data_IF_138185692664
#
_entry.id   IF_138185692664
#
_cell.length_a   1.000
_cell.length_b   1.000
_cell.length_c   1.000
_cell.angle_alpha   90.00
_cell.angle_beta   90.00
_cell.angle_gamma   90.00
#
_symmetry.space_group_name_H-M   'P 1'
#
loop_
_entity.id
_entity.type
_entity.pdbx_description
1 polymer ?
#
# COMPACT_ATOMS: atom_id res chain seq x y z
N UNK A 1 -18.62 -9.81 -3.80
CA UNK A 1 -18.35 -8.73 -2.73
C UNK A 1 -17.88 -7.67 -3.46
N UNK A 2 -18.58 -6.34 -4.06
CA UNK A 2 -18.14 -5.45 -4.72
C UNK A 2 -18.08 -4.11 -3.40
N UNK A 3 -16.66 -3.59 -3.84
CA UNK A 3 -17.20 -2.29 -2.96
C UNK A 3 -17.58 -1.10 -3.49
N UNK A 4 -18.78 -0.52 -2.54
CA UNK A 4 -18.87 0.64 -3.27
C UNK A 4 -17.86 2.01 -3.28
N UNK A 5 -17.62 1.99 -4.85
CA UNK A 5 -16.65 2.37 -5.62
C UNK A 5 -17.35 4.00 -6.40
N UNK A 6 -18.84 4.03 -6.53
CA UNK A 6 -19.25 4.97 -7.38
C UNK A 6 -18.88 6.38 -6.70
N UNK A 7 -18.78 6.98 -6.17
CA UNK A 7 -18.22 8.33 -5.13
C UNK A 7 -16.67 8.32 -5.02
N UNK A 8 -15.68 7.31 -5.46
CA UNK A 8 -14.09 6.87 -5.04
C UNK A 8 -13.49 8.00 -6.02
N UNK A 9 -12.98 8.98 -5.48
CA UNK A 9 -12.44 9.92 -6.71
C UNK A 9 -11.07 9.64 -6.32
N UNK A 10 -9.52 10.26 -7.45
CA UNK A 10 -8.54 10.44 -6.49
C UNK A 10 -8.43 11.33 -6.00
N UNK A 11 -9.12 12.54 -5.53
CA UNK A 11 -9.34 13.35 -5.16
C UNK A 11 -9.65 13.14 -3.82
N UNK A 12 -10.60 12.31 -3.39
CA UNK A 12 -10.92 11.69 -2.05
C UNK A 12 -10.07 10.79 -1.62
N UNK A 13 -9.28 10.06 -2.16
CA UNK A 13 -8.18 9.32 -1.60
C UNK A 13 -7.69 9.59 0.06
N UNK A 14 -7.08 10.96 0.10
CA UNK A 14 -6.60 11.39 1.39
C UNK A 14 -8.03 12.07 2.49
N UNK A 15 -8.60 11.37 2.18
CA UNK A 15 -10.53 11.04 3.60
C UNK A 15 -10.76 9.93 3.20
N UNK A 16 -10.13 8.78 2.82
CA UNK A 16 -10.21 7.61 3.59
C UNK A 16 -9.73 7.37 5.22
N UNK A 17 -11.03 7.05 5.63
CA UNK A 17 -11.01 6.66 7.19
C UNK A 17 -9.84 6.12 7.46
N UNK A 18 -9.50 6.34 8.23
CA UNK A 18 -7.86 5.58 8.69
C UNK A 18 -8.60 4.26 9.81
N UNK A 19 -8.66 2.98 9.30
CA UNK A 19 -9.30 1.97 10.55
C UNK A 19 -8.35 2.16 11.93
N UNK A 20 -9.18 1.75 13.04
CA UNK A 20 -8.90 2.05 14.37
C UNK A 20 -7.48 1.50 14.73
N UNK A 21 -7.58 -0.30 13.78
CA UNK A 21 -6.17 -0.89 14.35
C UNK A 21 -5.22 -0.30 13.78
N UNK A 22 -4.97 0.58 12.41
CA UNK A 22 -3.88 0.88 11.65
C UNK A 22 -3.38 2.13 12.39
N UNK A 23 -1.69 2.51 12.65
CA UNK A 23 -1.20 3.54 13.42
C UNK A 23 -1.31 4.99 12.51
N UNK A 24 -2.23 5.41 13.36
CA UNK A 24 -2.13 7.55 13.06
C UNK A 24 -1.00 7.29 12.10
N UNK A 25 0.36 7.59 12.87
CA UNK A 25 1.98 7.71 12.16
C UNK A 25 1.82 6.96 10.51
N UNK A 26 2.18 7.85 9.81
CA UNK A 26 2.51 7.46 8.77
C UNK A 26 1.45 6.88 7.72
N UNK A 27 0.24 7.23 7.88
CA UNK A 27 -0.71 6.74 7.36
C UNK A 27 -0.75 7.14 6.14
N UNK A 28 -0.75 8.43 6.18
CA UNK A 28 -1.04 9.32 4.25
C UNK A 28 0.22 8.38 3.85
N UNK A 29 1.42 8.05 4.13
CA UNK A 29 2.45 7.13 3.67
C UNK A 29 2.61 5.90 3.02
N UNK A 30 1.60 4.85 3.71
CA UNK A 30 0.76 4.03 3.32
C UNK A 30 -0.09 3.56 1.98
N UNK A 31 -0.89 4.68 2.17
CA UNK A 31 -1.88 4.82 1.03
C UNK A 31 -1.14 5.50 -0.15
N UNK A 32 -0.09 6.07 0.05
CA UNK A 32 1.06 6.65 -1.16
C UNK A 32 1.75 5.27 -1.55
N UNK A 33 2.11 4.15 -0.82
CA UNK A 33 2.77 3.00 -1.27
C UNK A 33 2.00 2.51 -1.91
N UNK A 34 0.52 2.09 -1.63
CA UNK A 34 0.06 1.33 -2.01
C UNK A 34 -0.15 1.66 -3.83
N UNK A 35 -0.47 3.09 -3.92
CA UNK A 35 -0.57 3.34 -4.60
C UNK A 35 0.41 3.45 -5.80
N UNK A 36 1.64 3.69 -5.06
CA UNK A 36 2.91 3.43 -5.69
C UNK A 36 2.91 1.92 -6.36
N UNK A 37 2.84 1.12 -5.30
CA UNK A 37 2.36 -0.27 -6.08
C UNK A 37 1.66 -1.33 -7.26
N UNK A 38 0.24 -0.38 -7.05
CA UNK A 38 -0.81 -0.69 -8.27
C UNK A 38 0.16 0.38 -9.42
N UNK A 39 0.82 1.20 -9.30
CA UNK A 39 1.30 2.19 -10.90
C UNK A 39 2.68 1.52 -11.57
N UNK A 40 3.52 0.23 -10.48
CA UNK A 40 4.32 -0.85 -10.45
C UNK A 40 3.89 -1.71 -11.31
N UNK A 41 2.68 -1.95 -10.68
CA UNK A 41 1.87 -3.46 -11.40
C UNK A 41 1.48 -3.05 -12.81
N UNK A 42 1.03 -2.18 -12.94
CA UNK A 42 0.11 -1.82 -13.93
C UNK A 42 1.28 -1.57 -15.46
N UNK A 43 2.55 -0.91 -14.78
CA UNK A 43 4.33 -0.67 -15.93
C UNK A 43 4.43 -2.15 -15.97
N UNK A 44 4.70 -3.14 -15.43
CA UNK A 44 4.94 -4.53 -15.76
C UNK A 44 4.06 -4.99 -16.37
N UNK A 45 2.75 -5.17 -16.28
CA UNK A 45 1.71 -5.36 -17.19
C UNK A 45 2.15 -5.39 -18.81
N UNK A 46 2.12 -3.44 -18.78
CA UNK A 46 2.56 -2.84 -20.36
C UNK A 46 3.40 -3.41 -20.48
N UNK A 47 4.89 -2.74 -19.69
CA UNK A 47 6.15 -3.15 -20.52
C UNK A 47 6.97 -4.33 -20.73
N UNK A 48 6.49 -4.80 -19.75
CA UNK A 48 7.13 -6.94 -19.40
C UNK A 48 5.98 -7.60 -19.92
N UNK A 49 4.74 -7.22 -19.91
CA UNK A 49 3.61 -8.37 -20.17
C UNK A 49 3.24 -9.03 -19.29
N UNK A 50 3.78 -8.92 -17.66
CA UNK A 50 3.47 -9.33 -16.69
C UNK A 50 1.93 -9.85 -16.36
N UNK A 51 1.63 -10.62 -16.18
CA UNK A 51 0.28 -10.84 -15.53
C UNK A 51 -0.03 -10.08 -14.18
N UNK A 52 -0.79 -9.47 -13.75
CA UNK A 52 -1.53 -9.37 -12.60
C UNK A 52 -1.50 -10.68 -11.38
N UNK A 53 -1.15 -10.50 -10.02
CA UNK A 53 -1.01 -11.51 -9.38
C UNK A 53 -1.04 -10.46 -7.54
N UNK A 54 -2.37 -11.43 -7.36
CA UNK A 54 -2.50 -10.56 -6.04
C UNK A 54 -1.93 -10.93 -4.90
N UNK A 55 -1.69 -12.98 -4.97
CA UNK A 55 -0.34 -12.61 -3.79
C UNK A 55 1.25 -12.14 -4.25
N UNK A 56 1.32 -12.22 -5.41
CA UNK A 56 2.78 -11.63 -5.69
C UNK A 56 2.64 -10.06 -5.33
N UNK A 57 1.43 -9.43 -5.72
CA UNK A 57 1.29 -8.04 -5.57
C UNK A 57 1.77 -7.57 -3.99
N UNK A 58 1.04 -8.64 -2.85
CA UNK A 58 1.40 -7.60 -1.42
C UNK A 58 2.71 -9.00 -1.19
N UNK A 59 3.39 -9.72 -1.52
CA UNK A 59 4.50 -10.09 -0.94
C UNK A 59 5.14 -8.68 -1.70
N UNK A 60 5.08 -8.33 -2.55
CA UNK A 60 5.74 -7.20 -2.96
C UNK A 60 5.82 -5.68 -2.27
N UNK A 61 4.50 -5.83 -1.95
CA UNK A 61 4.02 -4.40 -0.85
C UNK A 61 4.80 -4.71 0.83
N UNK A 62 4.98 -5.81 0.95
CA UNK A 62 5.39 -5.98 2.40
C UNK A 62 7.13 -6.03 1.79
N UNK A 63 7.92 -6.18 0.73
CA UNK A 63 9.45 -5.56 0.80
C UNK A 63 9.34 -4.43 0.47
N UNK A 64 8.59 -3.64 -0.21
CA UNK A 64 8.85 -2.49 -0.26
C UNK A 64 8.18 -1.44 0.64
N UNK A 65 7.16 -2.09 2.03
CA UNK A 65 7.31 -1.90 3.23
C UNK A 65 8.44 -1.53 4.14
N UNK A 66 9.05 -2.72 4.28
CA UNK A 66 10.58 -2.65 4.69
C UNK A 66 11.84 -2.41 4.18
N UNK A 67 11.43 -1.99 3.05
CA UNK A 67 12.75 -0.53 2.28
C UNK A 67 11.62 0.66 2.86
N UNK A 68 10.75 1.25 3.05
CA UNK A 68 10.55 2.36 2.92
C UNK A 68 10.29 2.84 4.48
N UNK A 69 10.34 1.57 4.97
CA UNK A 69 10.81 1.82 6.81
C UNK A 69 12.32 2.78 6.92
N UNK A 70 13.17 2.44 6.27
CA UNK A 70 14.63 2.94 5.95
C UNK A 70 14.65 4.41 5.80
N UNK A 71 13.48 5.04 5.46
CA UNK A 71 13.16 6.48 5.11
C UNK A 71 13.24 7.01 6.49
N UNK A 72 12.12 6.70 7.50
CA UNK A 72 11.57 6.83 9.03
C UNK A 72 12.87 7.06 9.64
N UNK A 73 12.03 8.22 10.95
CA UNK A 73 13.10 7.90 11.91
C UNK A 73 12.92 6.64 13.00
N UNK A 74 14.37 6.47 13.17
CA UNK A 74 14.27 4.70 14.04
C UNK A 74 13.25 4.72 14.53
N UNK A 75 12.66 5.54 15.87
CA UNK A 75 11.42 5.30 16.85
C UNK A 75 10.41 4.88 16.08
N UNK A 76 10.16 5.40 14.06
CA UNK A 76 8.94 5.29 13.32
C UNK A 76 9.02 3.89 12.52
N UNK A 77 10.26 3.47 12.37
CA UNK A 77 10.13 2.02 11.22
C UNK A 77 9.90 1.00 11.76
N UNK A 78 8.43 0.59 13.68
CA UNK A 78 7.94 -0.59 13.77
C UNK A 78 7.06 -0.42 12.95
N UNK A 79 6.68 0.86 12.12
CA UNK A 79 5.10 1.44 11.70
C UNK A 79 5.04 0.44 10.36
N UNK A 80 6.40 0.35 9.98
CA UNK A 80 6.33 -0.66 8.57
C UNK A 80 5.78 -2.25 8.70
N UNK A 81 6.72 -2.68 9.81
CA UNK A 81 5.77 -3.79 10.11
C UNK A 81 4.29 -4.16 10.47
N UNK A 82 4.20 -3.15 11.07
CA UNK A 82 2.35 -3.04 11.58
C UNK A 82 1.41 -2.97 9.59
N UNK A 83 2.33 -2.34 8.69
CA UNK A 83 1.86 -2.15 7.54
C UNK A 83 1.52 -3.73 6.98
N UNK A 84 3.12 -4.42 7.49
CA UNK A 84 2.78 -6.23 6.61
C UNK A 84 2.16 -7.01 7.37
N UNK A 85 1.45 -6.56 8.71
CA UNK A 85 0.68 -7.58 9.05
C UNK A 85 -0.95 -7.17 8.47
N UNK A 86 -0.99 -5.92 7.92
CA UNK A 86 -2.47 -5.75 6.79
C UNK A 86 -2.47 -6.12 5.46
N UNK A 87 -1.39 -6.33 4.80
CA UNK A 87 -0.55 -6.80 4.12
C UNK A 87 -0.82 -8.91 3.70
N UNK A 88 -2.15 -8.75 2.77
CA UNK A 88 -2.46 -10.83 2.21
C UNK A 88 -1.40 -11.10 2.04
N UNK A 89 -1.36 -12.08 2.49
CA UNK A 89 -0.48 -13.37 1.73
C UNK A 89 -0.88 -14.11 0.37
#
# INVERSE_FOLDING_TARGET
MGFPTEHATVQSLWTIDRPATVPSRQFSTVILLVCWMIWKQRNDLVFQRLKPSHPRFWLQCRDEARLWSLRFKQADRFVADVWCYYFPC
#
